data_IF_403715033724
#
_entry.id   IF_403715033724
#
_cell.length_a   1.000
_cell.length_b   1.000
_cell.length_c   1.000
_cell.angle_alpha   90.00
_cell.angle_beta   90.00
_cell.angle_gamma   90.00
#
_symmetry.space_group_name_H-M   'P 1'
#
loop_
_entity.id
_entity.type
_entity.pdbx_description
1 polymer ?
#
# COMPACT_ATOMS: atom_id res chain seq x y z
N UNK A 1 -5.44 -8.76 -17.48
CA UNK A 1 -5.99 -7.85 -15.80
C UNK A 1 -4.78 -6.52 -16.03
N UNK A 2 -5.90 -5.74 -16.63
CA UNK A 2 -4.71 -3.77 -16.35
C UNK A 2 -4.68 -3.25 -14.91
N UNK A 3 -3.63 -3.30 -14.55
CA UNK A 3 -3.01 -2.39 -13.13
C UNK A 3 -3.27 -0.60 -13.15
N UNK A 4 -3.98 -0.27 -12.25
CA UNK A 4 -3.91 0.96 -12.83
C UNK A 4 -3.47 1.66 -11.81
N UNK A 5 -1.71 2.93 -11.73
CA UNK A 5 -1.63 3.45 -10.82
C UNK A 5 -2.25 4.58 -10.35
N UNK A 6 -2.83 4.35 -9.16
CA UNK A 6 -3.71 5.35 -8.55
C UNK A 6 -2.86 6.78 -8.38
N UNK A 7 -1.50 6.36 -7.54
CA UNK A 7 -1.05 7.18 -6.67
C UNK A 7 0.61 6.95 -6.49
N UNK A 8 1.54 7.46 -6.44
CA UNK A 8 2.63 7.09 -6.65
C UNK A 8 3.36 7.99 -5.01
N UNK A 9 4.01 6.90 -4.28
CA UNK A 9 4.39 7.62 -2.86
C UNK A 9 5.77 8.07 -2.83
N UNK A 10 6.41 7.80 -3.61
CA UNK A 10 7.79 7.56 -3.58
C UNK A 10 8.67 6.39 -4.15
N UNK A 11 10.01 6.98 -4.24
CA UNK A 11 10.99 5.22 -4.74
C UNK A 11 11.83 5.61 -3.54
N UNK A 12 12.41 4.21 -3.63
CA UNK A 12 13.54 3.82 -2.44
C UNK A 12 14.53 3.42 -3.73
N UNK A 13 15.99 4.48 -3.50
CA UNK A 13 17.03 3.96 -4.31
C UNK A 13 17.56 2.97 -2.89
N UNK A 14 17.96 1.52 -3.35
CA UNK A 14 18.35 0.66 -2.89
C UNK A 14 20.05 1.37 -3.45
N UNK A 15 20.85 0.50 -3.18
CA UNK A 15 22.26 0.36 -4.20
C UNK A 15 21.75 -0.82 -4.81
N UNK A 16 22.87 -0.42 -6.39
CA UNK A 16 22.29 -0.49 -7.55
C UNK A 16 21.30 -2.17 -8.47
N UNK A 17 20.68 -1.96 -9.09
CA UNK A 17 20.63 -1.19 -10.64
C UNK A 17 19.11 -0.06 -10.61
N UNK A 18 18.03 -0.40 -9.84
CA UNK A 18 16.95 0.51 -10.24
C UNK A 18 16.33 0.87 -9.15
N UNK A 19 15.71 2.56 -8.99
CA UNK A 19 14.92 3.20 -7.88
C UNK A 19 13.74 1.83 -8.19
N UNK A 20 12.88 1.31 -6.50
CA UNK A 20 11.98 0.74 -6.35
C UNK A 20 11.04 1.74 -6.04
N UNK A 21 9.97 2.12 -6.97
CA UNK A 21 8.70 2.44 -7.32
C UNK A 21 7.55 2.20 -5.68
N UNK A 22 7.46 3.19 -4.88
CA UNK A 22 6.34 2.59 -4.22
C UNK A 22 4.77 3.69 -4.36
N UNK A 23 4.08 3.35 -4.17
CA UNK A 23 2.89 2.99 -5.08
C UNK A 23 1.17 2.26 -4.86
N UNK A 24 0.58 3.14 -5.19
CA UNK A 24 -0.99 2.85 -4.92
C UNK A 24 -1.60 2.23 -6.57
N UNK A 25 -2.04 0.93 -6.60
CA UNK A 25 -2.32 0.59 -7.72
C UNK A 25 -3.85 -0.18 -8.02
N UNK A 26 -4.47 0.20 -8.15
CA UNK A 26 -5.43 -0.54 -8.67
C UNK A 26 -5.83 -1.64 -9.31
N UNK A 27 -6.00 -3.08 -8.46
CA UNK A 27 -5.68 -4.23 -9.37
C UNK A 27 -6.89 -4.58 -10.24
N UNK A 28 -8.14 -4.62 -9.51
CA UNK A 28 -9.61 -4.47 -9.65
C UNK A 28 -10.50 -3.39 -8.99
N UNK A 29 -11.91 -3.18 -9.28
CA UNK A 29 -12.43 -2.36 -8.68
C UNK A 29 -12.72 -2.80 -7.16
N UNK A 30 -12.39 -4.05 -6.87
CA UNK A 30 -12.89 -4.73 -5.59
C UNK A 30 -11.51 -4.63 -4.92
N UNK A 31 -10.30 -4.09 -5.26
CA UNK A 31 -8.98 -4.40 -4.57
C UNK A 31 -7.87 -3.50 -5.06
N UNK A 32 -7.56 -2.72 -3.81
CA UNK A 32 -6.30 -1.82 -4.44
C UNK A 32 -4.95 -2.31 -3.66
N UNK A 33 -3.60 -2.11 -4.26
CA UNK A 33 -2.48 -2.55 -3.35
C UNK A 33 -1.71 -1.53 -2.78
N UNK A 34 -0.70 -1.52 -2.77
CA UNK A 34 0.14 -0.77 -1.96
C UNK A 34 1.06 -1.82 -2.69
N UNK A 35 2.11 -1.50 -3.47
CA UNK A 35 3.65 -1.54 -3.60
C UNK A 35 4.72 -1.15 -3.75
N UNK A 36 5.50 -1.74 -3.02
CA UNK A 36 7.29 -1.52 -3.59
C UNK A 36 8.23 -2.24 -4.48
N UNK A 37 7.79 -2.11 -5.80
CA UNK A 37 8.41 -2.61 -7.03
C UNK A 37 7.07 -3.65 -7.23
N UNK A 38 7.52 -4.71 -7.25
CA UNK A 38 6.81 -5.67 -7.73
C UNK A 38 6.04 -6.73 -6.39
N UNK A 39 6.56 -5.73 -5.01
CA UNK A 39 6.27 -6.74 -4.04
C UNK A 39 4.81 -5.77 -2.88
N UNK A 40 4.08 -6.59 -2.85
CA UNK A 40 2.57 -5.97 -2.54
C UNK A 40 3.22 -5.87 -1.01
N UNK A 41 2.77 -4.57 -0.22
CA UNK A 41 3.15 -4.37 0.93
C UNK A 41 2.33 -3.59 1.67
N UNK A 42 1.15 -3.90 1.64
CA UNK A 42 -0.50 -3.66 1.94
C UNK A 42 -1.43 -4.00 1.08
N UNK A 43 -2.65 -3.82 1.66
CA UNK A 43 -3.58 -4.38 0.78
C UNK A 43 -5.02 -3.98 1.05
N UNK A 44 -5.42 -3.20 0.25
CA UNK A 44 -7.24 -2.94 0.52
C UNK A 44 -8.24 -3.64 -0.17
N UNK A 45 -9.36 -4.43 0.33
CA UNK A 45 -10.48 -4.82 -0.44
C UNK A 45 -11.41 -4.63 0.07
N UNK A 46 -12.43 -4.71 -0.66
CA UNK A 46 -13.84 -4.67 -0.64
C UNK A 46 -14.47 -5.36 0.30
N UNK A 47 -15.06 -4.95 1.00
CA UNK A 47 -15.76 -5.89 2.58
C UNK A 47 -16.87 -6.41 1.99
N UNK A 48 -17.31 -7.98 2.01
CA UNK A 48 -17.87 -8.62 1.32
C UNK A 48 -19.76 -8.22 2.09
N UNK A 49 -19.53 -7.33 3.30
CA UNK A 49 -20.86 -7.13 4.22
C UNK A 49 -21.61 -5.33 3.26
N UNK A 50 -21.04 -4.75 2.50
CA UNK A 50 -21.03 -3.21 2.39
C UNK A 50 -20.16 -2.84 1.67
N UNK A 51 -20.17 -1.23 1.28
CA UNK A 51 -19.43 -0.23 0.73
C UNK A 51 -17.95 0.00 1.89
N UNK A 52 -17.64 -0.76 2.70
CA UNK A 52 -16.68 -0.75 3.78
C UNK A 52 -15.38 -1.41 2.92
N UNK A 53 -13.92 -0.65 3.35
CA UNK A 53 -13.28 -1.60 2.94
C UNK A 53 -12.38 -2.27 3.98
N UNK A 54 -11.74 -3.35 4.01
CA UNK A 54 -10.66 -4.08 4.61
C UNK A 54 -9.18 -3.02 4.39
N UNK A 55 -8.41 -2.50 4.98
CA UNK A 55 -6.89 -2.43 5.03
C UNK A 55 -6.05 -3.75 5.56
N UNK A 56 -5.51 -4.22 5.07
CA UNK A 56 -4.50 -5.08 5.53
C UNK A 56 -2.63 -4.42 5.45
N UNK A 57 -2.06 -3.81 6.40
CA UNK A 57 -0.74 -3.80 6.23
C UNK A 57 -0.24 -5.28 6.06
N UNK A 58 0.77 -5.26 4.81
CA UNK A 58 1.41 -6.62 5.54
C UNK A 58 2.89 -6.51 4.77
N UNK A 59 3.60 -6.05 5.20
CA UNK A 59 4.86 -5.55 4.98
C UNK A 59 5.73 -6.99 5.41
N UNK A 60 6.45 -7.79 4.51
CA UNK A 60 7.46 -9.07 4.53
C UNK A 60 8.68 -8.69 5.65
N UNK A 61 8.64 -9.85 6.65
CA UNK A 61 9.57 -9.94 7.12
C UNK A 61 9.17 -9.04 8.14
N UNK A 62 8.11 -8.49 8.41
CA UNK A 62 7.25 -7.78 9.96
C UNK A 62 6.29 -8.30 10.04
N UNK A 63 6.08 -8.41 11.09
CA UNK A 63 4.91 -9.04 12.06
C UNK A 63 3.73 -8.83 11.22
N UNK A 64 2.48 -9.61 11.09
CA UNK A 64 1.34 -8.74 10.70
C UNK A 64 0.66 -8.21 11.82
N UNK A 65 0.11 -6.66 11.34
CA UNK A 65 -1.04 -6.03 12.20
C UNK A 65 -1.92 -6.70 11.57
N UNK A 66 -3.14 -6.03 12.97
CA UNK A 66 -4.24 -6.33 12.47
C UNK A 66 -5.31 -5.69 11.38
N UNK A 67 -5.84 -5.91 10.75
CA UNK A 67 -6.55 -4.74 9.64
C UNK A 67 -7.48 -4.37 10.32
N UNK A 68 -8.01 -3.37 9.54
CA UNK A 68 -8.88 -2.57 10.26
C UNK A 68 -10.06 -2.21 8.80
N UNK A 69 -11.06 -1.32 9.12
CA UNK A 69 -12.56 -0.95 8.17
C UNK A 69 -12.17 0.48 8.25
N UNK A 70 -11.92 0.90 6.59
CA UNK A 70 -12.53 1.59 6.55
C UNK A 70 -13.68 2.10 5.59
N UNK A 71 -14.94 3.52 5.46
CA UNK A 71 -16.46 3.10 4.85
C UNK A 71 -16.10 3.13 3.53
N UNK A 72 -14.84 3.90 3.09
CA UNK A 72 -15.09 4.20 1.58
C UNK A 72 -13.77 3.88 0.66
N UNK A 73 -13.68 3.74 -0.54
CA UNK A 73 -12.34 3.79 -1.33
C UNK A 73 -11.55 4.77 -0.96
N UNK A 74 -11.75 5.86 -0.96
CA UNK A 74 -11.15 7.45 -0.54
C UNK A 74 -10.33 6.95 0.42
N UNK A 75 -11.15 6.91 1.79
CA UNK A 75 -10.41 6.26 2.62
C UNK A 75 -9.50 4.98 2.83
N UNK A 76 -9.81 4.45 2.10
CA UNK A 76 -8.65 2.89 2.08
C UNK A 76 -7.36 3.48 0.97
N UNK A 77 -7.58 4.64 0.52
CA UNK A 77 -6.62 4.75 -0.83
C UNK A 77 -5.63 5.50 0.27
N UNK A 78 -6.31 6.48 1.05
CA UNK A 78 -5.33 7.52 2.29
C UNK A 78 -4.60 6.66 2.95
N UNK A 79 -5.47 5.60 3.71
CA UNK A 79 -4.81 4.69 5.08
C UNK A 79 -3.79 3.90 3.78
N UNK A 80 -3.98 3.38 3.03
CA UNK A 80 -2.74 2.58 1.94
C UNK A 80 -1.46 3.79 2.31
N UNK A 81 -1.88 4.97 1.82
CA UNK A 81 -0.93 6.25 1.34
C UNK A 81 -0.07 6.46 2.62
N UNK A 82 -0.92 6.50 4.11
CA UNK A 82 -0.31 6.58 5.11
C UNK A 82 0.70 5.82 5.57
N UNK A 83 0.61 4.56 5.54
CA UNK A 83 1.41 3.48 5.20
C UNK A 83 2.34 3.26 3.98
N UNK A 84 2.64 3.85 3.25
CA UNK A 84 3.32 4.01 2.34
C UNK A 84 3.89 5.28 2.60
N UNK A 85 3.64 6.35 3.00
CA UNK A 85 4.16 7.04 3.95
C UNK A 85 5.48 6.53 4.63
N UNK A 86 5.04 5.79 5.74
CA UNK A 86 5.16 5.40 7.26
C UNK A 86 6.59 4.27 6.46
N UNK A 87 6.17 3.51 5.25
CA UNK A 87 7.30 2.71 5.20
C UNK A 87 8.77 2.91 4.05
N UNK A 88 8.16 4.44 3.41
CA UNK A 88 9.42 5.04 2.91
C UNK A 88 10.28 5.29 3.88
N UNK A 89 9.53 6.53 4.83
CA UNK A 89 10.51 6.66 5.83
C UNK A 89 10.98 5.92 6.74
N UNK A 90 10.21 5.27 7.20
CA UNK A 90 11.56 3.53 7.61
C UNK A 90 12.55 2.83 6.87
N UNK A 91 12.43 3.38 5.40
CA UNK A 91 13.72 2.98 4.48
C UNK A 91 14.68 3.26 4.70
N UNK A 92 13.92 5.19 4.23
CA UNK A 92 15.41 5.94 4.34
C UNK A 92 15.75 6.45 5.42
N UNK A 93 15.03 6.07 7.09
CA UNK A 93 16.07 6.10 8.17
C UNK A 93 15.19 7.42 8.86
N UNK A 94 14.36 7.97 8.08
CA UNK A 94 13.65 9.35 8.29
C UNK A 94 13.01 9.60 9.51
N UNK A 95 12.19 8.24 10.24
CA UNK A 95 11.62 7.79 11.28
C UNK A 95 13.13 7.76 12.58
N UNK A 96 12.99 8.92 13.82
CA UNK A 96 14.18 9.08 14.34
C UNK A 96 13.26 9.44 15.47
#
# INVERSE_FOLDING_TARGET
MSTTVIRAIGELTPPPPEPIAVQIVEVQASRIDLRAGNQTIGVATLFSGGPSWVVAPNIPGVPSHPAFIVTSKSEAIDALTQVGHIYVAAKTGELK
#
